data_IF_421783949361
#
_entry.id   IF_421783949361
#
_cell.length_a   1.000
_cell.length_b   1.000
_cell.length_c   1.000
_cell.angle_alpha   90.00
_cell.angle_beta   90.00
_cell.angle_gamma   90.00
#
_symmetry.space_group_name_H-M   'P 1'
#
loop_
_entity.id
_entity.type
_entity.pdbx_description
1 polymer ?
#
# COMPACT_ATOMS: atom_id res chain seq x y z
N UNK A 1 -1.66 5.72 7.46
CA UNK A 1 -0.11 6.11 7.32
C UNK A 1 1.46 5.12 7.91
N UNK A 2 2.43 4.81 7.22
CA UNK A 2 3.11 3.43 8.02
C UNK A 2 4.48 3.99 7.40
N UNK A 3 5.31 3.11 8.31
CA UNK A 3 6.78 2.84 7.89
C UNK A 3 7.29 1.94 7.14
N UNK A 4 8.39 2.53 6.37
CA UNK A 4 9.05 1.40 5.36
C UNK A 4 9.11 0.14 6.28
N UNK A 5 9.46 0.15 7.65
CA UNK A 5 9.81 -1.40 8.01
C UNK A 5 8.46 -2.02 8.19
N UNK A 6 7.15 -1.79 8.06
CA UNK A 6 6.31 -1.78 8.50
C UNK A 6 5.37 -2.40 7.37
N UNK A 7 4.99 -1.86 6.23
CA UNK A 7 4.71 -2.03 4.93
C UNK A 7 4.13 -3.03 4.36
N UNK A 8 5.16 -4.02 4.08
CA UNK A 8 5.15 -5.60 3.70
C UNK A 8 3.96 -6.17 4.68
N UNK A 9 4.23 -6.09 6.21
CA UNK A 9 3.69 -6.74 7.06
C UNK A 9 2.35 -6.25 6.94
N UNK A 10 2.05 -4.93 6.69
CA UNK A 10 0.26 -4.17 7.06
C UNK A 10 -0.19 -4.94 5.80
N UNK A 11 0.44 -4.57 4.17
CA UNK A 11 -0.04 -5.34 3.32
C UNK A 11 -0.74 -6.90 3.46
N UNK A 12 0.14 -7.97 4.19
CA UNK A 12 -0.02 -9.36 4.54
C UNK A 12 -1.23 -9.23 5.28
N UNK A 13 -1.16 -8.24 6.67
CA UNK A 13 -2.26 -8.70 7.54
C UNK A 13 -3.36 -7.72 7.19
N UNK A 14 -3.53 -6.59 6.00
CA UNK A 14 -4.82 -6.13 5.62
C UNK A 14 -5.01 -7.50 4.76
N UNK A 15 -4.43 -8.27 3.70
CA UNK A 15 -5.20 -9.09 2.78
C UNK A 15 -5.68 -9.89 3.63
N UNK A 16 -5.08 -10.30 4.89
CA UNK A 16 -5.67 -11.25 6.13
C UNK A 16 -7.17 -11.15 6.32
N UNK A 17 -7.25 -9.76 6.73
CA UNK A 17 -8.59 -9.03 7.28
C UNK A 17 -9.12 -9.05 6.42
N UNK A 18 -8.87 -8.28 5.24
CA UNK A 18 -10.01 -8.03 3.84
C UNK A 18 -10.45 -8.71 2.75
N UNK A 19 -9.47 -9.71 3.04
CA UNK A 19 -9.09 -10.41 1.59
C UNK A 19 -8.37 -9.65 0.96
N UNK A 20 -8.54 -10.24 -0.54
CA UNK A 20 -7.67 -9.73 -1.79
C UNK A 20 -8.85 -7.88 -2.58
N UNK A 21 -8.31 -7.61 -1.69
CA UNK A 21 -9.21 -5.82 -1.70
C UNK A 21 -8.62 -4.55 -2.46
N UNK A 22 -9.20 -4.20 -3.22
CA UNK A 22 -8.88 -2.66 -3.85
C UNK A 22 -8.54 -1.94 -2.86
N UNK A 23 -7.23 -1.43 -3.12
CA UNK A 23 -6.34 -0.23 -2.70
C UNK A 23 -5.85 0.66 -3.45
N UNK A 24 -5.43 1.82 -2.63
CA UNK A 24 -4.42 2.50 -3.07
C UNK A 24 -3.55 2.76 -2.07
N UNK A 25 -1.77 2.68 -2.45
CA UNK A 25 -0.72 2.76 -1.66
C UNK A 25 0.09 3.92 -2.13
N UNK A 26 -0.14 5.26 -1.66
CA UNK A 26 1.12 6.02 -2.38
C UNK A 26 2.02 6.36 -1.02
N UNK A 27 3.45 6.45 -1.84
CA UNK A 27 4.90 6.51 -0.97
C UNK A 27 5.13 8.47 -1.52
N UNK A 28 5.77 8.77 -0.73
CA UNK A 28 6.51 10.27 -0.41
C UNK A 28 5.66 11.45 -2.01
N UNK A 29 4.38 11.27 -0.86
CA UNK A 29 3.52 12.51 -1.88
C UNK A 29 4.16 13.58 -1.57
N UNK A 30 4.06 14.56 -2.37
CA UNK A 30 4.47 15.93 -2.49
C UNK A 30 6.18 15.86 -2.84
N UNK A 31 6.91 15.03 -3.10
CA UNK A 31 8.35 15.11 -3.07
C UNK A 31 8.63 14.48 -4.38
N UNK A 32 9.79 14.91 -5.05
CA UNK A 32 10.40 14.40 -6.10
C UNK A 32 9.68 13.05 -6.70
N UNK A 33 10.09 11.92 -5.69
CA UNK A 33 10.10 10.04 -5.84
C UNK A 33 8.37 9.89 -5.32
N UNK A 34 7.54 10.54 -5.56
CA UNK A 34 6.50 10.32 -5.41
C UNK A 34 5.85 9.16 -6.46
N UNK A 35 5.08 7.98 -5.69
CA UNK A 35 4.75 7.08 -6.35
C UNK A 35 3.03 6.65 -6.07
N UNK A 36 2.60 6.12 -6.83
CA UNK A 36 0.56 5.84 -6.12
C UNK A 36 0.21 4.55 -7.27
N UNK A 37 0.38 3.78 -6.23
CA UNK A 37 -0.13 1.86 -6.62
C UNK A 37 -1.64 1.66 -6.59
N UNK A 38 -2.20 1.47 -7.70
CA UNK A 38 -3.38 1.27 -7.23
C UNK A 38 -3.54 -0.07 -7.98
N UNK A 39 -4.92 -0.91 -7.03
CA UNK A 39 -4.82 -2.36 -7.59
C UNK A 39 -5.67 -3.22 -6.84
N UNK A 40 -5.64 -4.33 -6.48
CA UNK A 40 -5.83 -5.06 -5.57
C UNK A 40 -4.70 -5.49 -4.45
N UNK A 41 -4.74 -5.94 -2.96
CA UNK A 41 -3.81 -6.12 -2.07
C UNK A 41 -2.52 -6.81 -2.76
N UNK A 42 -2.58 -8.33 -3.64
CA UNK A 42 -1.84 -8.90 -4.28
C UNK A 42 -1.35 -7.90 -4.91
N UNK A 43 -1.83 -7.31 -6.44
CA UNK A 43 -1.34 -6.70 -7.05
C UNK A 43 -0.18 -5.48 -6.75
N UNK A 44 -0.72 -4.78 -5.70
CA UNK A 44 -0.21 -3.63 -5.00
C UNK A 44 1.38 -4.13 -4.50
N UNK A 45 1.39 -5.47 -3.65
CA UNK A 45 2.35 -5.58 -2.89
C UNK A 45 3.52 -6.82 -3.86
N UNK A 46 2.97 -6.71 -5.71
CA UNK A 46 3.81 -7.07 -6.27
C UNK A 46 4.18 -5.82 -7.02
N UNK A 47 3.48 -5.17 -7.14
CA UNK A 47 4.38 -4.15 -7.80
C UNK A 47 5.24 -2.89 -6.76
N UNK A 48 5.11 -3.09 -5.48
CA UNK A 48 6.10 -2.49 -4.47
C UNK A 48 7.53 -2.80 -4.69
N UNK A 49 8.17 -2.06 -5.24
CA UNK A 49 9.44 -2.69 -5.69
C UNK A 49 10.32 -1.83 -4.60
N UNK A 50 9.80 -0.37 -4.11
CA UNK A 50 10.80 0.42 -3.34
C UNK A 50 9.93 0.53 -1.78
N UNK A 51 10.71 0.32 -0.50
CA UNK A 51 10.68 0.10 0.75
C UNK A 51 11.00 1.36 1.15
N UNK A 52 11.05 2.33 1.07
CA UNK A 52 11.82 3.57 1.32
C UNK A 52 10.78 4.86 1.38
N UNK A 53 10.87 5.76 2.45
CA UNK A 53 10.49 6.77 2.92
C UNK A 53 8.69 6.08 3.77
N UNK A 54 7.70 7.69 2.76
CA UNK A 54 6.65 7.46 3.89
C UNK A 54 5.48 7.06 2.61
N UNK A 55 4.39 6.12 3.78
CA UNK A 55 3.48 5.42 3.17
C UNK A 55 1.95 6.10 3.83
N UNK A 56 1.31 6.10 2.33
CA UNK A 56 -0.35 6.40 2.63
C UNK A 56 -0.91 5.20 2.45
N UNK A 57 -1.76 4.62 2.92
CA UNK A 57 -2.64 3.24 2.20
C UNK A 57 -4.06 3.64 3.02
N UNK A 58 -4.70 3.61 1.57
CA UNK A 58 -6.52 3.60 1.39
C UNK A 58 -6.95 2.66 1.20
N UNK A 59 -7.67 1.86 1.56
CA UNK A 59 -8.70 0.72 1.51
C UNK A 59 -10.16 1.04 0.86
N UNK A 60 -10.45 0.79 0.16
CA UNK A 60 -12.17 0.33 -0.57
C UNK A 60 -12.73 -0.08 0.90
N UNK A 61 -14.41 0.72 0.53
CA UNK A 61 -15.00 0.59 1.58
C UNK A 61 -15.67 -0.72 1.14
N UNK A 62 -16.49 -0.95 2.34
CA UNK A 62 -17.66 -1.88 1.99
C UNK A 62 -19.06 -1.83 1.46
N UNK A 63 -19.25 -2.40 0.66
CA UNK A 63 -20.33 -2.14 -0.38
C UNK A 63 -21.35 -3.14 0.40
#
# INVERSE_FOLDING_TARGET
YESVHRIERLLEELQEIFGDREVCLARELTKLHEEVLFGKLSEVREKLKTVKGEFVITIKGRN
#
